data_IF_242508296209
#
_entry.id   IF_242508296209
#
_cell.length_a   1.000
_cell.length_b   1.000
_cell.length_c   1.000
_cell.angle_alpha   90.00
_cell.angle_beta   90.00
_cell.angle_gamma   90.00
#
_symmetry.space_group_name_H-M   'P 1'
#
loop_
_entity.id
_entity.type
_entity.pdbx_description
1 polymer ?
#
# COMPACT_ATOMS: atom_id res chain seq x y z
N UNK A 1 -21.90 -4.08 4.95
CA UNK A 1 -20.54 -3.83 5.82
C UNK A 1 -19.53 -4.80 4.28
N UNK A 2 -19.24 -5.68 3.74
CA UNK A 2 -18.23 -6.35 2.63
C UNK A 2 -18.13 -5.15 1.50
N UNK A 3 -19.30 -4.72 0.62
CA UNK A 3 -19.54 -3.81 -0.03
C UNK A 3 -19.18 -2.66 0.46
N UNK A 4 -19.31 -2.05 1.60
CA UNK A 4 -18.98 -0.96 2.01
C UNK A 4 -16.82 -0.47 2.40
N UNK A 5 -16.49 -1.80 2.80
CA UNK A 5 -15.45 -1.90 2.96
C UNK A 5 -14.59 -2.27 1.43
N UNK A 6 -14.88 -2.51 0.51
CA UNK A 6 -14.42 -2.36 -0.63
C UNK A 6 -14.33 -1.09 -1.53
N UNK A 7 -15.59 -0.35 -0.97
CA UNK A 7 -15.69 1.09 -1.45
C UNK A 7 -15.01 1.84 -0.97
N UNK A 8 -14.70 1.71 0.45
CA UNK A 8 -13.36 2.67 1.58
C UNK A 8 -12.03 2.29 0.96
N UNK A 9 -11.99 1.09 0.69
CA UNK A 9 -10.69 0.42 0.02
C UNK A 9 -10.28 1.25 -1.57
N UNK A 10 -11.55 1.39 -2.39
CA UNK A 10 -10.90 1.93 -3.60
C UNK A 10 -11.14 3.63 -3.28
N UNK A 11 -11.81 4.13 -2.32
CA UNK A 11 -12.09 5.64 -1.87
C UNK A 11 -10.05 6.28 -1.89
N UNK A 12 -9.58 5.05 -0.80
CA UNK A 12 -8.36 5.16 0.37
C UNK A 12 -7.25 5.84 -0.93
N UNK A 13 -7.80 3.98 -1.83
CA UNK A 13 -6.67 4.10 -2.99
C UNK A 13 -6.70 5.29 -3.54
N UNK A 14 -7.38 6.02 -4.46
CA UNK A 14 -8.19 7.08 -5.10
C UNK A 14 -7.48 7.91 -4.53
N UNK A 15 -7.57 8.19 -2.99
CA UNK A 15 -6.99 9.61 -2.09
C UNK A 15 -5.55 9.58 -2.21
N UNK A 16 -5.23 8.18 -2.14
CA UNK A 16 -3.42 7.79 -2.39
C UNK A 16 -2.77 8.49 -3.44
N UNK A 17 -3.32 7.95 -4.50
CA UNK A 17 -3.26 8.19 -6.03
C UNK A 17 -3.41 9.95 -5.87
N UNK A 18 -4.17 10.68 -5.47
CA UNK A 18 -4.26 11.84 -5.75
C UNK A 18 -3.39 12.89 -4.57
N UNK A 19 -3.13 12.29 -3.57
CA UNK A 19 -1.78 12.65 -2.56
C UNK A 19 -1.04 12.75 -3.42
N UNK A 20 -0.79 11.58 -4.25
CA UNK A 20 0.69 11.65 -4.74
C UNK A 20 1.16 12.02 -6.23
N UNK A 21 -0.20 12.39 -6.84
CA UNK A 21 -0.11 13.55 -7.80
C UNK A 21 -0.29 14.74 -7.64
N UNK A 22 -0.67 15.49 -6.46
CA UNK A 22 -1.07 16.68 -5.89
C UNK A 22 0.61 17.17 -5.25
N UNK A 23 1.25 15.93 -4.40
CA UNK A 23 2.74 16.23 -3.81
C UNK A 23 3.68 16.92 -5.34
N UNK A 24 3.19 16.16 -6.13
CA UNK A 24 4.48 16.49 -7.23
C UNK A 24 4.47 17.24 -8.19
N UNK A 25 3.31 17.82 -8.28
CA UNK A 25 2.84 19.40 -8.65
C UNK A 25 3.32 20.32 -8.20
N UNK A 26 3.22 20.17 -7.01
CA UNK A 26 2.73 21.77 -6.07
C UNK A 26 3.95 22.84 -5.79
N UNK A 27 5.58 22.25 -5.94
CA UNK A 27 6.40 23.11 -5.76
C UNK A 27 7.69 22.44 -6.89
N UNK A 28 8.29 23.34 -7.30
CA UNK A 28 9.83 23.02 -7.84
C UNK A 28 9.82 21.62 -8.90
N UNK A 29 8.51 21.71 -9.34
CA UNK A 29 7.85 20.20 -9.73
C UNK A 29 9.23 19.21 -10.19
N UNK A 30 9.97 20.02 -11.03
CA UNK A 30 11.41 19.07 -11.23
C UNK A 30 12.09 18.58 -9.98
N UNK A 31 12.30 18.77 -8.95
CA UNK A 31 13.42 18.86 -8.08
C UNK A 31 12.75 17.03 -7.18
N UNK A 32 11.32 17.42 -7.07
CA UNK A 32 10.48 15.94 -6.31
C UNK A 32 10.27 14.95 -7.52
N UNK A 33 10.27 15.60 -8.87
CA UNK A 33 9.77 14.46 -9.78
C UNK A 33 11.29 13.99 -9.97
N UNK A 34 12.02 14.42 -10.56
CA UNK A 34 13.50 14.28 -10.59
C UNK A 34 14.07 12.64 -9.21
N UNK A 35 13.54 13.39 -8.19
CA UNK A 35 14.26 12.57 -6.81
C UNK A 35 13.04 11.04 -7.12
N UNK A 36 11.89 11.23 -7.42
CA UNK A 36 11.35 10.15 -7.68
C UNK A 36 11.33 9.08 -8.66
N UNK A 37 12.43 9.93 -9.93
CA UNK A 37 12.37 9.39 -10.75
C UNK A 37 13.99 8.73 -10.87
N UNK A 38 14.49 9.32 -9.74
CA UNK A 38 15.99 8.42 -9.20
C UNK A 38 15.90 7.51 -8.32
N UNK A 39 14.78 7.47 -7.83
CA UNK A 39 14.32 5.99 -6.84
C UNK A 39 14.68 4.98 -7.95
N UNK A 40 14.01 4.84 -9.05
CA UNK A 40 14.54 3.80 -9.68
C UNK A 40 16.01 3.32 -10.10
N UNK A 41 17.05 3.97 -9.24
CA UNK A 41 18.29 3.75 -9.89
C UNK A 41 19.04 3.52 -8.33
N UNK A 42 17.91 3.11 -7.21
CA UNK A 42 18.34 2.65 -6.20
C UNK A 42 18.07 1.25 -6.25
N UNK A 43 19.92 0.53 -6.10
CA UNK A 43 19.90 -0.99 -6.19
C UNK A 43 20.38 -1.33 -4.54
N UNK A 44 20.76 -0.43 -3.70
CA UNK A 44 20.89 -1.26 -2.33
C UNK A 44 19.97 0.19 -1.58
N UNK A 45 19.57 -0.05 -0.16
CA UNK A 45 19.08 1.01 0.91
C UNK A 45 18.65 0.39 2.16
N UNK A 46 18.69 0.93 3.04
CA UNK A 46 18.04 1.03 4.45
C UNK A 46 16.84 1.84 4.58
N UNK A 47 15.55 1.13 5.31
CA UNK A 47 14.04 1.73 4.87
C UNK A 47 13.30 1.56 6.24
N UNK A 48 13.33 2.95 7.00
CA UNK A 48 13.16 2.78 8.68
C UNK A 48 11.26 3.20 7.95
N UNK A 49 10.33 2.44 8.31
CA UNK A 49 8.69 2.99 7.64
C UNK A 49 7.97 2.49 9.00
N UNK A 50 7.29 3.78 9.47
CA UNK A 50 6.39 3.27 10.62
C UNK A 50 4.99 4.28 9.89
N UNK A 51 3.80 3.49 10.18
CA UNK A 51 2.44 3.63 9.73
C UNK A 51 1.83 3.58 11.06
N UNK A 52 0.87 4.78 11.23
CA UNK A 52 0.06 4.70 12.38
C UNK A 52 -1.77 4.81 11.49
N UNK A 53 -2.20 3.48 11.85
CA UNK A 53 -3.73 3.67 11.37
C UNK A 53 -4.74 3.99 12.41
N UNK A 54 -5.77 4.69 12.95
CA UNK A 54 -6.68 4.46 13.84
C UNK A 54 -7.85 5.08 13.37
N UNK A 55 -8.93 3.67 13.76
CA UNK A 55 -10.31 3.59 12.76
C UNK A 55 -11.33 4.08 14.50
N UNK A 56 -12.32 5.41 14.15
CA UNK A 56 -12.73 5.40 15.17
C UNK A 56 -14.86 5.57 14.63
N UNK A 57 -15.60 5.43 15.37
CA UNK A 57 -17.01 5.52 15.17
C UNK A 57 -18.05 6.66 15.69
N UNK A 58 -19.01 7.27 15.40
CA UNK A 58 -19.67 7.67 16.50
C UNK A 58 -21.26 7.50 15.96
N UNK A 59 -22.19 8.15 16.16
CA UNK A 59 -23.11 8.19 15.74
C UNK A 59 -24.31 7.31 14.99
N UNK A 60 -23.86 6.04 15.48
CA UNK A 60 -23.83 4.80 14.64
C UNK A 60 -25.69 4.09 15.13
N UNK A 61 -26.28 4.00 14.26
CA UNK A 61 -27.13 2.93 15.10
C UNK A 61 -26.61 1.49 15.57
N UNK A 62 -27.41 0.98 16.97
CA UNK A 62 -27.23 -0.16 17.43
C UNK A 62 -26.25 -1.77 16.71
N UNK A 63 -27.25 -2.11 15.53
CA UNK A 63 -26.75 -3.27 14.15
C UNK A 63 -25.61 -2.73 14.09
N UNK A 64 -25.77 -0.83 13.24
CA UNK A 64 -24.13 -0.70 12.56
C UNK A 64 -23.08 -0.64 13.58
N UNK A 65 -23.20 -0.39 14.91
CA UNK A 65 -21.94 -0.60 16.09
C UNK A 65 -22.03 -2.04 16.21
N UNK A 66 -22.46 -3.01 16.38
CA UNK A 66 -22.09 -4.54 16.18
C UNK A 66 -21.40 -4.45 15.16
N UNK A 67 -21.83 -4.21 14.22
CA UNK A 67 -21.36 -4.67 12.84
C UNK A 67 -19.91 -4.08 12.83
N UNK A 68 -19.59 -2.81 13.45
CA UNK A 68 -18.75 -1.89 13.18
C UNK A 68 -17.00 -2.51 14.53
N UNK A 69 -18.00 -2.83 15.47
CA UNK A 69 -17.65 -3.38 16.80
C UNK A 69 -16.86 -4.78 16.01
N UNK A 70 -17.44 -5.61 15.59
CA UNK A 70 -16.50 -6.75 14.94
C UNK A 70 -15.48 -6.72 14.20
N UNK A 71 -15.14 -5.56 13.32
CA UNK A 71 -13.90 -5.24 12.33
C UNK A 71 -13.19 -4.43 13.45
N UNK A 72 -13.25 -3.87 14.28
CA UNK A 72 -12.39 -3.19 15.42
C UNK A 72 -11.52 -3.74 15.78
N UNK A 73 -11.15 -5.02 16.10
CA UNK A 73 -9.85 -5.80 16.20
C UNK A 73 -8.93 -6.04 15.03
N UNK A 74 -9.65 -5.46 13.81
CA UNK A 74 -8.69 -5.32 12.42
C UNK A 74 -8.45 -4.08 12.48
N UNK A 75 -9.17 -3.40 12.67
CA UNK A 75 -9.06 -2.13 11.84
C UNK A 75 -8.33 -0.50 12.80
N UNK A 76 -8.60 -1.42 14.63
CA UNK A 76 -7.94 -0.71 15.68
C UNK A 76 -6.41 -0.40 15.77
N UNK A 77 -5.97 0.72 16.45
CA UNK A 77 -4.39 1.21 15.91
C UNK A 77 -3.80 0.78 15.68
N UNK A 78 -3.84 0.12 14.19
CA UNK A 78 -2.58 -0.42 13.85
C UNK A 78 -1.21 -0.02 13.59
N UNK A 79 -0.81 -0.18 14.98
CA UNK A 79 1.52 0.28 14.66
C UNK A 79 1.81 -0.20 13.85
N UNK A 80 2.27 -0.19 12.54
CA UNK A 80 3.11 -1.26 12.23
C UNK A 80 4.59 -0.30 11.88
N UNK A 81 5.69 -0.95 12.32
CA UNK A 81 6.78 -0.68 12.65
C UNK A 81 8.01 -1.47 11.57
N UNK A 82 8.62 -0.97 10.07
CA UNK A 82 9.60 -1.34 9.16
C UNK A 82 10.88 -1.41 9.29
N UNK A 83 11.66 -2.27 9.52
CA UNK A 83 13.11 -1.56 9.22
C UNK A 83 13.74 -2.94 8.11
N UNK A 84 13.92 -2.45 7.40
CA UNK A 84 14.22 -2.56 6.03
C UNK A 84 15.19 -2.47 5.08
N UNK A 85 16.24 -3.90 4.92
CA UNK A 85 17.12 -3.56 3.92
C UNK A 85 16.63 -4.12 2.81
N UNK A 86 17.45 -3.34 1.49
CA UNK A 86 17.17 -4.25 0.56
C UNK A 86 18.07 -4.23 -0.63
N UNK A 87 18.90 -5.07 -1.19
CA UNK A 87 20.21 -5.11 -2.34
C UNK A 87 19.57 -5.63 -3.29
N UNK A 88 19.79 -5.01 -4.74
CA UNK A 88 19.60 -5.44 -5.89
C UNK A 88 20.69 -5.94 -6.69
N UNK A 89 20.55 -7.37 -7.39
CA UNK A 89 21.74 -7.55 -8.74
C UNK A 89 22.21 -6.67 -9.12
N UNK A 90 23.51 -6.97 -9.89
CA UNK A 90 23.94 -6.46 -11.06
C UNK A 90 23.24 -6.81 -12.29
N UNK A 91 22.32 -5.67 -12.86
CA UNK A 91 21.41 -5.96 -14.01
C UNK A 91 19.95 -5.56 -13.54
N UNK A 92 19.66 -5.54 -12.08
CA UNK A 92 18.19 -5.98 -11.83
C UNK A 92 17.19 -6.83 -12.60
N UNK A 93 18.27 -8.32 -12.30
CA UNK A 93 17.35 -9.56 -12.38
C UNK A 93 17.30 -10.28 -11.00
N UNK A 94 17.58 -9.39 -9.59
CA UNK A 94 17.04 -10.27 -8.41
C UNK A 94 17.70 -9.21 -7.48
N UNK A 95 16.60 -9.72 -5.99
CA UNK A 95 16.38 -8.58 -5.11
C UNK A 95 16.55 -9.15 -4.03
N UNK A 96 17.35 -8.97 -2.63
CA UNK A 96 17.21 -9.29 -1.69
C UNK A 96 16.80 -8.15 -0.40
N UNK A 97 15.68 -9.07 0.21
CA UNK A 97 15.13 -8.11 1.51
C UNK A 97 15.15 -8.82 2.91
N UNK A 98 15.39 -7.95 3.78
CA UNK A 98 15.25 -8.70 5.04
C UNK A 98 14.65 -7.39 5.61
N UNK A 99 13.60 -7.73 6.40
CA UNK A 99 12.87 -6.80 7.00
C UNK A 99 12.48 -7.10 8.41
N UNK A 100 12.61 -6.61 9.33
CA UNK A 100 12.55 -6.41 10.95
C UNK A 100 10.83 -5.85 10.97
N UNK A 101 9.89 -6.77 11.45
CA UNK A 101 8.32 -5.80 11.23
C UNK A 101 7.79 -6.07 12.85
N UNK A 102 7.74 -4.82 13.18
CA UNK A 102 6.73 -4.93 14.63
C UNK A 102 5.69 -4.09 13.94
N UNK A 103 4.43 -4.96 14.77
CA UNK A 103 2.93 -5.11 14.29
C UNK A 103 2.41 -4.65 15.88
N UNK A 104 1.50 -4.13 16.33
CA UNK A 104 0.97 -3.28 17.18
C UNK A 104 -0.70 -3.47 16.84
N UNK A 105 -1.58 -4.28 17.14
CA UNK A 105 -2.80 -4.41 17.62
C UNK A 105 -3.83 -4.55 19.27
N UNK A 106 -3.60 -3.14 19.48
CA UNK A 106 -4.50 -2.97 20.83
C UNK A 106 -3.01 -2.89 21.88
N UNK A 107 -3.63 -4.21 22.55
CA UNK A 107 -2.60 -4.90 22.88
C UNK A 107 -1.71 -5.71 23.08
N UNK A 108 -1.71 -6.57 21.73
CA UNK A 108 -1.23 -7.14 21.58
C UNK A 108 0.03 -6.98 20.70
N UNK A 109 1.33 -6.83 20.66
CA UNK A 109 2.41 -7.33 19.57
C UNK A 109 3.14 -8.16 19.20
N UNK A 110 3.12 -8.23 17.90
CA UNK A 110 3.70 -8.90 16.92
C UNK A 110 4.70 -8.55 16.02
N UNK A 111 5.77 -9.43 16.45
CA UNK A 111 7.23 -9.45 16.34
C UNK A 111 7.59 -10.05 15.24
N UNK A 112 7.93 -9.93 14.05
CA UNK A 112 8.68 -11.10 13.21
C UNK A 112 9.35 -10.39 11.91
N UNK A 113 10.63 -11.77 11.95
CA UNK A 113 11.79 -10.78 10.32
C UNK A 113 11.74 -11.73 9.20
N UNK A 114 11.89 -11.30 8.13
CA UNK A 114 11.35 -11.86 7.41
C UNK A 114 12.45 -11.20 6.21
N UNK A 115 13.26 -12.89 5.56
CA UNK A 115 14.25 -12.36 4.47
C UNK A 115 13.42 -12.81 3.14
N UNK A 116 14.08 -12.55 2.24
CA UNK A 116 13.56 -12.67 0.57
C UNK A 116 13.91 -12.30 -0.61
N UNK A 117 14.32 -13.48 -1.12
CA UNK A 117 15.67 -13.72 -2.12
C UNK A 117 14.65 -14.53 -3.70
N UNK A 118 14.61 -13.14 -4.35
CA UNK A 118 14.43 -13.12 -5.80
C UNK A 118 15.03 -12.78 -6.73
N UNK A 119 15.82 -14.27 -7.30
CA UNK A 119 16.60 -13.90 -8.26
C UNK A 119 16.32 -15.05 -9.49
N UNK A 120 16.35 -14.00 -10.68
CA UNK A 120 15.96 -14.05 -11.88
C UNK A 120 16.66 -14.64 -12.93
N UNK A 121 18.54 -14.68 -12.45
CA UNK A 121 18.85 -14.68 -13.28
C UNK A 121 19.28 -16.07 -14.13
N UNK A 122 18.79 -17.31 -13.72
CA UNK A 122 18.78 -18.74 -13.42
C UNK A 122 17.82 -19.24 -14.56
N UNK A 123 17.55 -19.82 -15.12
CA UNK A 123 16.74 -20.87 -15.95
C UNK A 123 15.37 -20.86 -14.67
N UNK A 124 15.57 -21.24 -13.86
CA UNK A 124 14.83 -21.79 -12.58
C UNK A 124 14.89 -20.36 -12.08
N UNK A 125 13.91 -19.70 -11.93
CA UNK A 125 14.25 -18.88 -10.78
C UNK A 125 14.27 -19.06 -9.42
N UNK A 126 15.16 -17.93 -8.41
CA UNK A 126 15.17 -18.47 -6.71
C UNK A 126 13.86 -17.50 -6.36
N UNK A 127 12.83 -18.15 -5.74
CA UNK A 127 11.72 -17.82 -5.07
C UNK A 127 11.70 -17.59 -3.68
N UNK A 128 12.42 -17.52 -2.64
CA UNK A 128 12.47 -18.22 -1.20
C UNK A 128 12.30 -16.74 -0.44
N UNK A 129 10.91 -17.05 0.51
CA UNK A 129 10.84 -16.47 1.77
C UNK A 129 11.00 -17.04 2.92
N UNK A 130 11.84 -16.56 3.93
CA UNK A 130 12.25 -17.43 5.10
C UNK A 130 11.34 -16.48 5.95
N UNK A 131 10.95 -16.73 7.38
CA UNK A 131 9.59 -16.00 8.26
C UNK A 131 9.77 -16.63 9.39
N UNK A 132 10.77 -15.66 10.22
CA UNK A 132 10.69 -16.32 11.58
C UNK A 132 9.50 -16.14 12.30
N UNK A 133 9.45 -17.11 13.11
CA UNK A 133 8.07 -17.72 13.74
C UNK A 133 7.49 -16.44 14.56
N UNK A 134 6.39 -15.88 13.91
CA UNK A 134 5.89 -14.88 14.72
C UNK A 134 5.08 -15.53 15.74
N UNK A 135 5.24 -14.24 17.16
CA UNK A 135 5.22 -14.07 18.41
C UNK A 135 3.38 -15.31 18.32
N UNK A 136 2.54 -14.39 17.81
CA UNK A 136 1.20 -15.14 17.92
C UNK A 136 1.20 -16.67 17.47
N UNK A 137 2.03 -17.08 17.05
CA UNK A 137 2.21 -18.86 16.20
C UNK A 137 2.39 -19.61 18.15
N UNK A 138 2.51 -18.74 18.11
CA UNK A 138 2.84 -19.47 20.16
C UNK A 138 1.15 -19.76 20.97
N UNK A 139 0.67 -18.68 20.05
CA UNK A 139 -1.00 -18.43 20.75
C UNK A 139 -1.72 -19.81 20.04
N UNK A 140 -1.43 -19.87 18.83
CA UNK A 140 -3.32 -20.28 17.66
C UNK A 140 -2.61 -21.93 17.71
N UNK A 141 -1.23 -22.60 18.63
CA UNK A 141 -0.74 -23.83 18.06
C UNK A 141 -1.15 -24.30 17.00
N UNK A 142 -0.67 -23.52 15.57
CA UNK A 142 -0.65 -23.70 14.47
C UNK A 142 0.64 -25.16 13.77
N UNK A 143 0.94 -25.43 14.55
CA UNK A 143 1.84 -26.87 15.06
C UNK A 143 2.30 -26.84 16.31
N UNK A 144 2.89 -28.37 16.42
CA UNK A 144 2.85 -28.63 17.70
C UNK A 144 4.39 -28.45 17.92
N UNK A 145 5.42 -28.66 17.09
CA UNK A 145 6.87 -28.51 17.13
C UNK A 145 7.57 -26.90 17.28
N UNK A 146 7.39 -26.39 18.74
CA UNK A 146 8.01 -25.15 19.12
C UNK A 146 9.22 -24.65 19.40
N UNK A 147 10.15 -26.05 18.99
CA UNK A 147 11.39 -25.71 18.65
C UNK A 147 11.72 -25.10 17.20
N UNK A 148 11.18 -25.16 16.50
CA UNK A 148 11.22 -24.44 14.85
C UNK A 148 11.09 -22.96 15.43
N UNK A 149 12.17 -22.25 14.26
CA UNK A 149 12.57 -20.79 14.76
C UNK A 149 12.00 -20.40 13.32
N UNK A 150 12.05 -20.69 12.55
CA UNK A 150 11.58 -20.50 10.85
C UNK A 150 10.47 -21.26 10.18
N UNK A 151 10.15 -20.52 9.42
CA UNK A 151 8.95 -21.23 8.44
C UNK A 151 9.85 -20.35 7.13
N UNK A 152 10.28 -21.58 6.29
CA UNK A 152 10.55 -21.60 4.75
C UNK A 152 9.71 -21.66 3.98
N UNK A 153 9.38 -20.52 3.04
CA UNK A 153 8.48 -20.81 1.94
C UNK A 153 9.60 -21.16 0.59
N UNK A 154 10.18 -22.10 0.23
CA UNK A 154 10.66 -22.51 -0.96
C UNK A 154 9.85 -22.54 -2.11
N UNK A 155 9.06 -21.47 -2.82
CA UNK A 155 8.32 -21.64 -3.99
C UNK A 155 8.41 -22.78 -4.94
N UNK A 156 9.59 -22.63 -5.16
CA UNK A 156 10.23 -23.93 -6.44
C UNK A 156 9.71 -24.99 -6.06
N UNK A 157 9.57 -25.49 -4.74
CA UNK A 157 8.75 -26.91 -4.44
C UNK A 157 7.31 -27.09 -4.17
N UNK A 158 6.99 -26.02 -4.74
CA UNK A 158 5.62 -25.73 -5.11
C UNK A 158 5.05 -26.91 -6.01
N UNK A 159 5.52 -26.77 -7.54
CA UNK A 159 5.67 -27.45 -8.80
C UNK A 159 5.15 -28.14 -8.44
N UNK A 160 3.41 -28.68 -8.69
CA UNK A 160 2.82 -30.52 -8.52
C UNK A 160 2.48 -30.67 -7.35
N UNK A 161 2.91 -30.10 -6.00
CA UNK A 161 2.21 -30.22 -5.35
C UNK A 161 1.33 -29.70 -4.00
N UNK A 162 0.73 -28.27 -4.77
CA UNK A 162 -0.36 -28.31 -3.85
C UNK A 162 -1.61 -27.37 -4.91
N UNK A 163 -2.44 -27.15 -4.67
CA UNK A 163 -4.12 -26.72 -5.01
C UNK A 163 -3.93 -24.90 -4.96
N UNK A 164 -2.66 -24.74 -4.30
CA UNK A 164 -1.58 -23.52 -4.18
C UNK A 164 -1.24 -23.17 -5.77
N UNK A 165 -1.73 -22.42 -6.63
CA UNK A 165 -0.65 -21.89 -7.52
C UNK A 165 0.40 -20.83 -7.23
N UNK A 166 1.44 -20.94 -7.81
CA UNK A 166 2.14 -19.83 -7.71
C UNK A 166 1.65 -18.97 -8.94
N UNK A 167 1.41 -17.22 -8.75
CA UNK A 167 1.92 -16.85 -10.08
C UNK A 167 2.86 -16.88 -11.01
N UNK A 168 2.33 -16.90 -11.93
CA UNK A 168 3.69 -17.17 -12.62
C UNK A 168 4.14 -15.71 -12.98
N UNK A 169 5.33 -15.87 -12.07
CA UNK A 169 6.22 -14.57 -11.96
C UNK A 169 6.84 -14.06 -13.34
N UNK A 170 6.90 -14.90 -14.54
CA UNK A 170 7.48 -14.22 -15.48
C UNK A 170 6.30 -13.60 -16.40
N UNK A 171 4.84 -14.21 -16.20
CA UNK A 171 3.84 -13.28 -16.68
C UNK A 171 3.43 -11.57 -15.51
N UNK A 172 3.87 -11.92 -14.56
CA UNK A 172 3.80 -10.88 -13.82
C UNK A 172 5.00 -9.67 -13.95
N UNK A 173 6.22 -10.33 -14.25
CA UNK A 173 7.09 -9.29 -15.17
C UNK A 173 6.98 -9.25 -16.56
N UNK A 174 6.29 -9.94 -16.70
CA UNK A 174 6.14 -9.22 -18.13
C UNK A 174 5.84 -8.30 -18.81
N UNK A 175 6.37 -7.33 -19.64
CA UNK A 175 6.74 -6.12 -19.56
C UNK A 175 5.22 -5.43 -20.34
N UNK A 176 4.41 -6.26 -20.93
CA UNK A 176 3.04 -6.28 -21.01
C UNK A 176 1.82 -6.47 -19.96
N UNK A 177 2.39 -6.53 -18.43
CA UNK A 177 1.53 -6.58 -17.51
C UNK A 177 1.66 -5.27 -17.05
N UNK A 178 1.08 -4.90 -16.24
CA UNK A 178 0.72 -4.02 -15.02
C UNK A 178 1.93 -3.65 -14.55
N UNK A 179 3.14 -2.82 -14.93
CA UNK A 179 4.23 -2.45 -14.79
C UNK A 179 4.58 -1.21 -13.72
N UNK A 180 5.21 -0.97 -12.32
CA UNK A 180 5.49 0.21 -11.93
C UNK A 180 5.42 1.35 -12.98
N UNK A 181 5.80 1.09 -13.94
CA UNK A 181 6.41 2.09 -15.00
C UNK A 181 4.92 2.97 -15.22
N UNK A 182 3.66 2.13 -15.82
CA UNK A 182 2.50 2.14 -15.92
C UNK A 182 1.94 2.83 -14.81
N UNK A 183 2.05 2.65 -13.67
CA UNK A 183 1.83 3.34 -12.39
C UNK A 183 2.04 4.76 -12.21
N UNK A 184 3.52 4.67 -12.68
CA UNK A 184 4.25 6.06 -12.75
C UNK A 184 3.59 6.91 -13.54
N UNK A 185 3.68 6.33 -15.02
CA UNK A 185 3.07 7.36 -16.30
C UNK A 185 1.79 7.43 -16.32
N UNK A 186 0.99 6.64 -15.49
CA UNK A 186 -0.90 7.46 -15.33
C UNK A 186 -0.19 8.25 -14.08
N UNK A 187 0.30 8.32 -12.62
CA UNK A 187 -0.09 9.37 -11.73
C UNK A 187 1.04 11.00 -12.80
N UNK A 188 1.80 10.61 -13.19
CA UNK A 188 2.36 12.13 -14.06
C UNK A 188 1.54 12.50 -15.29
N UNK A 189 1.04 11.23 -16.13
CA UNK A 189 -0.26 12.19 -16.82
C UNK A 189 -1.35 12.87 -15.87
N UNK A 190 -1.69 12.69 -14.74
CA UNK A 190 -2.73 13.95 -14.57
C UNK A 190 -2.01 14.54 -13.19
N UNK A 191 -0.83 14.58 -12.98
CA UNK A 191 0.26 15.56 -12.33
C UNK A 191 0.43 16.76 -13.49
N UNK A 192 0.11 16.66 -15.28
CA UNK A 192 0.42 17.71 -16.38
C UNK A 192 -0.94 17.84 -15.80
N UNK A 193 -2.18 17.81 -16.44
CA UNK A 193 -3.07 17.97 -16.50
C UNK A 193 -4.30 18.45 -15.91
N UNK A 194 -4.27 18.76 -14.73
CA UNK A 194 -4.93 19.01 -12.96
C UNK A 194 -4.45 20.32 -12.86
N UNK A 195 -5.34 21.66 -13.03
CA UNK A 195 -4.60 23.12 -13.11
C UNK A 195 -4.73 22.88 -11.19
N UNK A 196 -3.59 23.14 -10.45
CA UNK A 196 -3.86 23.31 -9.14
C UNK A 196 -2.33 24.70 -8.55
N UNK A 197 -2.68 26.15 -9.14
CA UNK A 197 -2.34 27.40 -8.83
C UNK A 197 -2.76 27.46 -7.39
N UNK A 198 -3.14 26.85 -6.32
CA UNK A 198 -3.88 27.04 -5.43
C UNK A 198 -2.92 26.69 -3.70
N UNK A 199 -2.05 25.85 -3.96
CA UNK A 199 -1.36 25.43 -3.47
C UNK A 199 -0.29 26.01 -2.68
N UNK A 200 -0.27 26.20 -1.21
CA UNK A 200 0.33 26.21 -0.52
C UNK A 200 1.69 26.04 0.16
N UNK A 201 3.22 26.14 -0.66
CA UNK A 201 4.15 25.19 0.11
C UNK A 201 5.16 26.42 0.56
N UNK A 202 5.86 25.45 1.26
CA UNK A 202 7.29 26.43 2.29
C UNK A 202 8.10 25.57 1.97
N UNK A 203 8.96 25.69 1.30
CA UNK A 203 10.32 24.87 1.69
C UNK A 203 11.48 25.51 2.32
N UNK A 204 12.08 24.61 3.36
CA UNK A 204 12.70 24.91 4.07
C UNK A 204 13.96 23.55 3.86
N UNK A 205 15.29 24.20 3.87
CA UNK A 205 16.46 24.07 3.79
C UNK A 205 17.03 23.38 5.77
N UNK A 206 17.25 22.14 6.07
CA UNK A 206 17.84 21.90 7.20
C UNK A 206 19.14 21.52 6.98
N UNK A 207 20.12 22.42 7.38
CA UNK A 207 21.77 21.63 7.67
C UNK A 207 21.47 21.04 8.66
N UNK A 208 22.39 19.56 8.12
CA UNK A 208 22.47 18.77 9.11
C UNK A 208 23.74 17.78 8.61
N UNK A 209 24.41 17.73 10.17
CA UNK A 209 25.92 17.00 10.14
C UNK A 209 25.41 15.48 10.77
N UNK A 210 25.64 14.41 9.78
CA UNK A 210 25.63 13.04 9.95
C UNK A 210 26.56 13.03 10.82
N UNK A 211 26.63 11.66 11.44
CA UNK A 211 27.70 10.96 12.31
C UNK A 211 28.79 10.67 11.38
N UNK A 212 28.92 10.62 9.72
CA UNK A 212 30.08 10.47 8.88
C UNK A 212 30.59 11.82 8.66
N UNK A 213 30.47 12.59 9.12
CA UNK A 213 31.43 14.30 8.82
C UNK A 213 30.78 14.76 7.70
N UNK A 214 30.27 14.42 7.01
CA UNK A 214 29.68 14.79 5.42
C UNK A 214 28.49 15.72 5.71
N UNK A 215 29.00 16.85 5.48
CA UNK A 215 27.61 17.83 5.52
C UNK A 215 26.50 17.59 4.69
N UNK A 216 25.81 17.40 4.91
CA UNK A 216 24.55 16.55 3.88
C UNK A 216 23.08 17.42 4.34
N UNK A 217 23.24 18.63 3.20
CA UNK A 217 22.07 19.35 2.85
C UNK A 217 21.11 18.51 2.71
N UNK A 218 19.98 18.73 3.40
CA UNK A 218 18.55 18.16 2.78
C UNK A 218 17.64 19.10 2.63
N UNK A 219 17.08 19.14 1.69
CA UNK A 219 15.85 20.10 1.18
C UNK A 219 14.61 19.47 1.96
N UNK A 220 14.26 20.05 2.77
CA UNK A 220 12.57 20.06 3.33
C UNK A 220 11.79 20.32 2.31
N UNK A 221 10.33 20.10 1.51
CA UNK A 221 9.09 20.46 1.12
C UNK A 221 8.09 20.28 2.24
N UNK A 222 7.12 20.90 2.74
CA UNK A 222 6.56 21.46 3.40
C UNK A 222 4.97 21.32 2.83
N UNK A 223 4.91 20.48 2.01
CA UNK A 223 3.35 20.65 1.20
C UNK A 223 2.07 20.47 1.88
N UNK A 224 1.26 21.56 1.82
CA UNK A 224 -0.11 21.79 2.18
C UNK A 224 -0.94 21.73 0.95
N UNK A 225 -1.60 20.37 1.51
CA UNK A 225 -2.97 20.71 0.18
C UNK A 225 -4.28 20.90 1.35
N UNK A 226 -4.80 21.79 0.56
CA UNK A 226 -6.29 22.20 1.32
C UNK A 226 -7.21 20.80 0.70
N UNK A 227 -8.10 21.01 1.58
CA UNK A 227 -9.27 20.22 1.21
C UNK A 227 -10.14 20.42 -0.14
N UNK A 228 -10.25 21.59 -0.66
CA UNK A 228 -10.83 22.22 -1.85
C UNK A 228 -9.84 21.66 -2.95
N UNK A 229 -8.58 21.31 -3.17
CA UNK A 229 -7.77 21.49 -3.76
C UNK A 229 -7.71 19.58 -4.03
N UNK A 230 -7.81 18.91 -2.62
CA UNK A 230 -7.80 17.47 -2.84
C UNK A 230 -9.17 16.77 -3.34
N UNK A 231 -9.77 17.67 -2.79
CA UNK A 231 -11.63 17.01 -3.77
C UNK A 231 -11.24 17.37 -5.17
N UNK A 232 -10.75 18.58 -5.66
CA UNK A 232 -10.59 19.20 -6.67
C UNK A 232 -9.92 17.63 -7.74
N UNK A 233 -8.66 17.49 -7.41
CA UNK A 233 -8.22 16.63 -8.28
C UNK A 233 -8.83 15.44 -7.74
N UNK A 234 -9.26 14.86 -6.65
CA UNK A 234 -9.95 13.79 -6.77
C UNK A 234 -11.43 13.21 -7.44
N UNK A 235 -12.15 14.71 -7.50
CA UNK A 235 -13.29 14.67 -8.96
C UNK A 235 -12.46 14.24 -10.29
N UNK A 236 -11.38 15.48 -10.30
CA UNK A 236 -10.42 14.68 -11.53
C UNK A 236 -9.98 13.82 -12.24
N UNK A 237 -9.81 13.19 -11.32
CA UNK A 237 -9.68 11.37 -11.57
C UNK A 237 -10.53 10.79 -11.67
N UNK A 238 -11.94 11.03 -10.62
CA UNK A 238 -12.80 10.15 -10.68
C UNK A 238 -14.11 10.46 -12.11
N UNK A 239 -13.53 11.57 -12.45
CA UNK A 239 -14.19 12.06 -13.49
C UNK A 239 -13.76 11.45 -15.00
N UNK A 240 -12.47 11.49 -14.63
CA UNK A 240 -11.53 11.05 -15.84
C UNK A 240 -11.54 9.19 -15.91
N UNK A 241 -11.67 8.68 -14.81
CA UNK A 241 -12.24 6.99 -15.13
C UNK A 241 -13.44 7.13 -15.90
N UNK A 242 -14.41 7.75 -15.81
CA UNK A 242 -15.57 7.88 -17.16
C UNK A 242 -15.36 8.39 -17.81
N UNK A 243 -13.97 9.02 -18.71
CA UNK A 243 -14.11 9.67 -20.07
C UNK A 243 -12.88 9.17 -20.72
N UNK A 244 -11.73 8.77 -19.94
CA UNK A 244 -10.48 8.92 -20.60
C UNK A 244 -10.21 7.51 -21.13
N UNK A 245 -9.77 7.85 -22.02
CA UNK A 245 -9.55 6.04 -22.74
C UNK A 245 -8.27 5.15 -22.24
N UNK A 246 -7.13 6.03 -21.91
CA UNK A 246 -6.20 5.61 -21.58
C UNK A 246 -6.02 5.80 -19.85
N UNK A 247 -7.10 6.12 -19.10
CA UNK A 247 -7.07 5.76 -17.86
C UNK A 247 -8.27 4.50 -17.56
N UNK A 248 -9.27 4.25 -18.59
CA UNK A 248 -9.93 2.89 -18.61
C UNK A 248 -9.16 1.65 -19.37
N UNK A 249 -8.05 2.37 -20.17
CA UNK A 249 -7.23 1.28 -20.33
C UNK A 249 -6.02 0.86 -19.17
N UNK A 250 -5.64 1.94 -18.44
CA UNK A 250 -4.89 1.57 -17.22
C UNK A 250 -5.81 0.63 -16.31
N UNK A 251 -7.14 0.85 -15.88
CA UNK A 251 -7.45 0.05 -14.92
C UNK A 251 -7.85 -1.16 -15.75
N UNK A 252 -8.17 -1.83 -16.54
CA UNK A 252 -8.17 -3.08 -17.24
C UNK A 252 -6.77 -3.80 -17.44
N UNK A 253 -5.73 -2.57 -17.41
CA UNK A 253 -4.19 -3.41 -17.03
C UNK A 253 -3.84 -4.05 -16.38
N UNK A 254 -4.64 -3.32 -14.66
CA UNK A 254 -4.55 -3.71 -14.06
C UNK A 254 -5.50 -4.52 -13.42
N UNK A 255 -6.96 -4.33 -13.58
CA UNK A 255 -7.41 -5.57 -13.54
C UNK A 255 -7.02 -6.85 -14.79
N UNK A 256 -6.30 -6.83 -15.64
CA UNK A 256 -6.09 -7.67 -16.06
C UNK A 256 -4.86 -8.55 -15.65
N UNK A 257 -3.88 -8.11 -14.49
CA UNK A 257 -2.61 -7.77 -13.88
C UNK A 257 -3.48 -9.02 -12.80
N UNK A 258 -4.17 -8.59 -11.87
CA UNK A 258 -4.94 -9.20 -11.13
C UNK A 258 -5.41 -10.62 -11.71
N UNK A 259 -6.45 -10.76 -12.59
CA UNK A 259 -6.82 -11.90 -13.30
C UNK A 259 -5.98 -12.95 -13.59
N UNK A 260 -5.19 -12.43 -14.20
CA UNK A 260 -3.39 -13.24 -14.49
C UNK A 260 -2.83 -14.24 -13.89
N UNK A 261 -3.14 -13.77 -12.76
CA UNK A 261 -2.75 -14.79 -11.32
C UNK A 261 -3.72 -15.79 -11.20
N UNK A 262 -2.62 -16.99 -11.40
CA UNK A 262 -3.66 -18.41 -11.66
C UNK A 262 -4.35 -19.13 -10.59
N UNK A 263 -4.26 -18.48 -9.44
CA UNK A 263 -5.16 -18.66 -8.06
C UNK A 263 -6.47 -18.02 -8.39
N UNK A 264 -6.60 -16.90 -9.28
CA UNK A 264 -7.75 -15.70 -9.32
C UNK A 264 -8.30 -15.94 -11.21
N UNK A 265 -8.20 -17.18 -11.88
CA UNK A 265 -8.51 -17.92 -12.52
C UNK A 265 -9.68 -17.93 -12.38
N UNK A 266 -11.32 -18.23 -13.54
CA UNK A 266 -12.34 -18.07 -12.97
C UNK A 266 -12.22 -20.22 -12.63
N UNK A 267 -12.94 -20.45 -11.36
CA UNK A 267 -12.86 -21.95 -11.09
C UNK A 267 -14.41 -21.86 -10.70
N UNK A 268 -15.11 -22.50 -11.40
CA UNK A 268 -16.89 -22.52 -11.19
C UNK A 268 -16.87 -23.84 -10.33
N UNK A 269 -15.74 -24.28 -9.63
CA UNK A 269 -16.17 -25.22 -8.28
C UNK A 269 -16.15 -24.52 -6.88
N UNK A 270 -15.29 -23.16 -6.81
CA UNK A 270 -14.93 -22.84 -5.66
C UNK A 270 -15.64 -21.23 -5.69
N UNK A 271 -16.65 -21.06 -4.61
CA UNK A 271 -17.73 -20.07 -4.80
C UNK A 271 -16.99 -18.93 -4.07
N UNK A 272 -15.70 -18.70 -3.26
CA UNK A 272 -14.97 -17.96 -3.27
C UNK A 272 -14.05 -17.06 -3.81
N UNK A 273 -13.77 -18.04 -4.52
CA UNK A 273 -12.68 -17.21 -6.05
C UNK A 273 -14.06 -17.20 -6.69
N UNK A 274 -14.80 -17.27 -7.32
CA UNK A 274 -16.16 -17.24 -7.99
C UNK A 274 -16.57 -15.75 -7.70
N UNK A 275 -16.56 -15.43 -6.05
CA UNK A 275 -17.38 -14.00 -5.84
C UNK A 275 -16.58 -12.85 -5.91
N UNK A 276 -15.30 -13.41 -5.50
CA UNK A 276 -13.98 -12.49 -5.85
C UNK A 276 -13.88 -11.79 -7.11
N UNK A 277 -14.00 -12.98 -8.06
CA UNK A 277 -13.92 -12.37 -9.71
C UNK A 277 -14.74 -11.65 -10.23
N UNK A 278 -16.38 -12.18 -9.85
CA UNK A 278 -17.39 -11.48 -9.54
C UNK A 278 -17.14 -9.66 -8.85
N UNK A 279 -16.43 -10.02 -7.62
CA UNK A 279 -16.17 -8.44 -7.34
C UNK A 279 -15.28 -7.60 -8.45
N UNK A 280 -13.85 -8.40 -8.58
CA UNK A 280 -12.81 -7.46 -9.67
C UNK A 280 -13.56 -7.31 -11.09
N UNK A 281 -14.58 -8.22 -11.71
CA UNK A 281 -15.31 -7.45 -12.58
C UNK A 281 -16.45 -6.91 -12.87
N UNK A 282 -17.07 -6.24 -11.98
CA UNK A 282 -18.13 -5.54 -11.15
C UNK A 282 -17.43 -4.28 -11.44
N UNK A 283 -16.08 -4.50 -11.01
CA UNK A 283 -15.64 -3.07 -10.30
C UNK A 283 -14.95 -2.34 -11.74
N UNK A 284 -14.44 -2.96 -12.95
CA UNK A 284 -14.07 -2.95 -14.39
C UNK A 284 -15.62 -2.31 -15.59
N UNK A 285 -16.87 -3.16 -15.34
CA UNK A 285 -18.11 -3.12 -15.75
C UNK A 285 -18.90 -1.94 -15.27
N UNK A 286 -18.68 -2.17 -13.87
CA UNK A 286 -19.37 -0.89 -13.05
C UNK A 286 -18.22 -0.02 -12.64
N UNK A 287 -16.99 0.45 -13.34
CA UNK A 287 -16.72 1.70 -12.86
C UNK A 287 -16.94 2.82 -12.95
N UNK A 288 -17.98 3.07 -13.66
CA UNK A 288 -19.29 4.32 -13.86
C UNK A 288 -20.28 4.49 -12.26
N UNK A 289 -20.93 3.12 -12.05
CA UNK A 289 -21.22 3.42 -10.74
C UNK A 289 -20.46 3.35 -9.65
N UNK A 290 -19.13 3.02 -9.15
CA UNK A 290 -18.53 3.43 -8.19
C UNK A 290 -17.47 4.44 -8.39
N UNK A 291 -17.63 4.74 -9.23
CA UNK A 291 -17.10 6.41 -9.19
C UNK A 291 -18.59 7.24 -9.16
N UNK A 292 -19.53 7.05 -9.23
CA UNK A 292 -21.01 7.72 -8.43
C UNK A 292 -20.58 7.33 -7.36
N UNK A 293 -20.66 6.26 -6.64
CA UNK A 293 -20.65 6.08 -5.09
C UNK A 293 -18.78 7.18 -4.77
N UNK A 294 -18.28 7.19 -5.01
CA UNK A 294 -16.78 7.82 -4.81
C UNK A 294 -16.67 9.44 -4.73
N UNK A 295 -17.75 9.66 -6.14
CA UNK A 295 -17.89 11.02 -5.60
C UNK A 295 -18.79 11.77 -5.04
N UNK A 296 -19.81 10.78 -4.48
CA UNK A 296 -21.19 11.10 -3.57
C UNK A 296 -20.23 10.77 -2.02
N UNK A 297 -19.41 10.12 -1.73
CA UNK A 297 -18.58 10.02 -0.19
C UNK A 297 -17.48 11.32 -0.77
N UNK A 298 -17.14 11.49 -1.34
CA UNK A 298 -16.11 13.05 -1.61
C UNK A 298 -16.91 14.17 -1.14
N UNK A 299 -17.92 14.05 -1.61
CA UNK A 299 -19.04 15.52 -1.44
C UNK A 299 -19.42 15.20 0.17
N UNK A 300 -19.00 14.13 1.16
CA UNK A 300 -19.48 14.18 2.30
C UNK A 300 -18.34 13.34 3.01
N UNK A 301 -17.17 14.06 2.53
CA UNK A 301 -16.13 13.76 3.67
C UNK A 301 -15.30 15.31 3.71
N UNK A 302 -14.88 14.95 5.24
CA UNK A 302 -14.03 16.53 5.77
C UNK A 302 -12.69 15.87 5.44
N UNK A 303 -11.99 16.44 5.04
CA UNK A 303 -10.29 15.42 4.46
C UNK A 303 -9.89 16.66 5.76
N UNK A 304 -8.86 16.44 6.66
CA UNK A 304 -8.72 17.10 7.68
C UNK A 304 -6.93 16.50 7.97
N UNK A 305 -6.03 17.72 8.47
CA UNK A 305 -4.86 16.93 9.27
C UNK A 305 -4.80 16.54 10.82
N UNK A 306 -3.69 16.10 11.06
CA UNK A 306 -3.95 15.65 12.76
C UNK A 306 -4.37 16.73 13.58
N UNK A 307 -3.81 17.82 13.45
CA UNK A 307 -3.97 19.31 13.82
C UNK A 307 -5.18 19.77 13.51
N UNK A 308 -6.21 19.36 13.14
CA UNK A 308 -7.94 19.60 12.86
C UNK A 308 -7.97 20.64 11.90
N UNK A 309 -6.41 21.25 10.99
CA UNK A 309 -6.66 21.78 9.69
C UNK A 309 -6.86 21.54 8.43
N UNK A 310 -8.03 21.86 8.13
CA UNK A 310 -8.41 21.61 6.56
C UNK A 310 -7.01 21.14 5.74
N UNK A 311 -7.34 19.64 5.12
CA UNK A 311 -5.97 19.38 3.54
C UNK A 311 -5.27 18.39 4.43
N UNK A 312 -4.56 17.84 4.03
CA UNK A 312 -2.98 17.02 4.14
C UNK A 312 -1.99 17.81 4.46
N UNK A 313 -1.23 16.77 5.13
CA UNK A 313 0.05 17.41 5.51
C UNK A 313 1.26 16.51 5.14
N UNK A 314 1.53 17.07 4.02
CA UNK A 314 2.81 15.95 3.71
C UNK A 314 4.57 16.54 3.76
N UNK A 315 5.36 15.44 4.04
CA UNK A 315 6.32 16.35 3.90
C UNK A 315 7.69 15.46 3.21
N UNK A 316 8.38 16.11 2.38
CA UNK A 316 9.64 15.17 1.74
C UNK A 316 10.66 15.69 1.63
N UNK A 317 11.62 14.71 2.06
CA UNK A 317 13.46 15.24 2.39
C UNK A 317 14.01 14.97 0.72
N UNK A 318 14.64 15.36 0.17
CA UNK A 318 15.69 15.36 -0.58
C UNK A 318 17.09 15.72 -0.41
N UNK A 319 18.24 14.87 -0.58
CA UNK A 319 19.14 14.84 -0.52
C UNK A 319 20.21 15.93 -0.95
N UNK A 320 21.49 16.16 -1.04
CA UNK A 320 22.29 17.08 -1.86
C UNK A 320 22.42 16.37 -3.41
N UNK A 321 22.54 14.85 -3.38
CA UNK A 321 22.55 14.06 -4.36
C UNK A 321 21.11 14.55 -4.77
N UNK A 322 20.03 14.71 -4.66
CA UNK A 322 18.71 14.51 -5.30
C UNK A 322 18.35 13.17 -5.01
N UNK A 323 17.88 12.41 -3.75
CA UNK A 323 17.02 11.17 -3.35
C UNK A 323 16.43 11.83 -2.26
N UNK A 324 15.30 10.90 -2.79
CA UNK A 324 14.21 11.06 -1.68
C UNK A 324 14.45 10.10 -0.22
N UNK A 325 15.21 11.22 0.96
CA UNK A 325 15.56 10.19 1.75
C UNK A 325 14.39 10.39 3.35
N UNK A 326 13.37 11.16 2.91
CA UNK A 326 12.52 11.11 4.23
C UNK A 326 11.20 11.49 3.60
N UNK A 327 10.06 10.86 3.82
CA UNK A 327 8.78 11.20 3.68
C UNK A 327 7.56 11.14 5.36
N UNK A 328 6.53 12.10 5.07
CA UNK A 328 6.09 11.68 6.03
C UNK A 328 4.28 12.38 5.86
N UNK A 329 2.98 11.88 5.68
CA UNK A 329 1.98 11.63 5.65
C UNK A 329 1.04 12.21 7.14
N UNK A 330 0.55 13.15 7.03
CA UNK A 330 -0.66 12.88 8.28
C UNK A 330 -1.82 13.09 7.83
N UNK A 331 -2.93 12.42 7.50
CA UNK A 331 -4.36 12.74 6.98
C UNK A 331 -4.97 12.29 7.95
N UNK A 332 -5.98 12.78 8.09
CA UNK A 332 -7.57 12.70 9.01
C UNK A 332 -8.98 12.59 8.26
N UNK A 333 -9.53 11.75 8.08
CA UNK A 333 -10.64 11.75 7.24
C UNK A 333 -12.06 11.28 8.22
N UNK A 334 -12.85 12.32 8.20
CA UNK A 334 -14.16 12.14 8.81
C UNK A 334 -15.43 12.03 7.77
N UNK A 335 -15.98 11.08 7.90
CA UNK A 335 -16.62 10.60 6.78
C UNK A 335 -17.93 10.16 7.28
N UNK A 336 -18.76 11.62 6.99
CA UNK A 336 -20.64 10.98 7.93
C UNK A 336 -21.38 10.24 6.44
N UNK A 337 -21.92 9.30 6.82
CA UNK A 337 -22.58 8.74 6.16
C UNK A 337 -24.73 9.03 6.11
N UNK A 338 -24.38 9.73 7.47
CA UNK A 338 -25.81 10.33 7.34
C UNK A 338 -26.29 11.48 6.62
N UNK A 339 -25.79 11.97 5.83
CA UNK A 339 -25.96 13.00 5.08
C UNK A 339 -25.33 12.45 3.26
N UNK A 340 -25.32 11.45 2.91
CA UNK A 340 -25.33 10.51 2.11
C UNK A 340 -26.79 10.30 1.53
N UNK A 341 -27.09 10.33 0.18
CA UNK A 341 -27.79 9.99 -0.26
C UNK A 341 -27.90 8.34 -0.47
N UNK A 342 -28.73 7.67 -0.44
CA UNK A 342 -29.72 6.16 -0.24
C UNK A 342 -29.17 6.07 -1.45
N UNK A 343 -28.01 4.67 -1.26
CA UNK A 343 -26.94 4.12 -2.38
C UNK A 343 -27.11 2.16 -2.13
N UNK A 344 -27.96 2.30 -3.24
CA UNK A 344 -28.26 0.72 -3.91
C UNK A 344 -26.63 -0.72 -3.24
N UNK A 345 -25.64 0.23 -3.70
CA UNK A 345 -24.47 -0.71 -2.84
C UNK A 345 -24.11 -1.30 -1.82
N UNK A 346 -24.20 -0.01 -1.22
CA UNK A 346 -24.06 -0.03 0.16
C UNK A 346 -25.06 -0.39 1.89
N UNK A 347 -26.37 0.72 1.00
CA UNK A 347 -27.84 0.36 1.30
C UNK A 347 -28.35 -0.60 0.79
N UNK A 348 -28.24 -2.13 1.56
CA UNK A 348 -29.02 -3.39 1.28
C UNK A 348 -30.61 -3.56 1.86
N UNK A 349 -31.54 -4.00 1.14
CA UNK A 349 -33.29 -4.07 1.94
C UNK A 349 -33.17 -3.62 3.18
N UNK A 350 -33.71 -2.94 4.09
CA UNK A 350 -33.37 -2.55 5.27
C UNK A 350 -32.78 -2.34 6.23
N UNK A 351 -31.20 -1.50 5.87
CA UNK A 351 -29.93 -0.93 6.30
C UNK A 351 -29.52 0.16 5.99
N UNK A 352 -29.22 0.91 6.80
CA UNK A 352 -28.66 2.80 6.94
C UNK A 352 -28.02 2.70 7.62
N UNK A 353 -26.86 2.89 6.92
CA UNK A 353 -25.54 3.56 7.70
C UNK A 353 -25.62 4.92 7.83
N UNK A 354 -25.65 5.05 8.95
CA UNK A 354 -25.70 6.72 9.74
C UNK A 354 -24.81 7.21 10.42
N UNK A 355 -23.78 6.32 11.07
CA UNK A 355 -22.58 6.67 11.39
C UNK A 355 -21.70 7.58 10.89
N UNK A 356 -21.11 8.59 11.89
CA UNK A 356 -19.54 9.20 11.34
C UNK A 356 -18.40 8.72 11.51
N UNK A 357 -17.73 7.90 10.51
CA UNK A 357 -16.47 7.07 10.54
C UNK A 357 -15.27 8.34 10.84
N UNK A 358 -14.24 8.30 11.69
CA UNK A 358 -13.08 8.81 11.43
C UNK A 358 -11.79 8.04 11.35
N UNK A 359 -10.90 8.09 10.29
CA UNK A 359 -9.53 7.64 9.86
C UNK A 359 -8.75 8.66 10.01
N UNK A 360 -7.34 8.30 10.87
CA UNK A 360 -6.45 8.95 10.71
C UNK A 360 -5.15 7.97 10.70
N UNK A 361 -4.43 8.45 9.60
CA UNK A 361 -3.33 7.89 8.78
C UNK A 361 -1.83 8.83 9.27
N UNK A 362 -1.29 8.51 9.87
CA UNK A 362 0.13 8.65 10.46
C UNK A 362 1.07 7.94 9.66
N UNK A 363 1.93 8.27 8.96
CA UNK A 363 3.13 7.66 7.68
C UNK A 363 4.02 8.43 8.15
N UNK A 364 5.33 7.30 8.11
CA UNK A 364 6.54 8.43 8.00
C UNK A 364 7.95 7.54 7.85
N UNK A 365 8.68 7.66 6.62
CA UNK A 365 9.71 6.47 5.95
C UNK A 365 10.64 7.50 6.21
N UNK A 366 12.31 7.12 6.03
CA UNK A 366 13.58 7.00 6.02
C UNK A 366 14.26 6.39 5.51
N UNK A 367 14.93 7.04 4.43
CA UNK A 367 15.45 5.96 3.84
C UNK A 367 16.84 6.54 3.83
N UNK A 368 18.01 5.30 4.19
CA UNK A 368 19.56 6.06 4.84
C UNK A 368 20.26 4.52 3.58
N UNK A 369 22.01 5.09 4.02
CA UNK A 369 22.53 4.20 3.01
C UNK A 369 22.27 3.75 1.48
N UNK A 370 21.92 4.59 0.91
CA UNK A 370 21.34 4.33 -0.38
C UNK A 370 22.36 4.34 -1.44
N UNK A 371 22.28 3.34 -2.23
CA UNK A 371 23.38 2.86 -3.10
C UNK A 371 25.11 2.40 -2.03
N UNK A 372 24.91 2.52 -1.22
CA UNK A 372 26.29 1.79 -0.12
C UNK A 372 26.32 0.33 -0.42
N UNK A 373 27.28 -0.07 -0.43
CA UNK A 373 27.73 -1.85 -0.01
C UNK A 373 26.87 -2.47 0.91
N UNK A 374 26.11 -2.97 0.88
CA UNK A 374 24.97 -3.89 1.65
C UNK A 374 25.12 -5.32 1.25
N UNK A 375 25.18 -6.47 2.53
CA UNK A 375 24.94 -7.78 2.38
C UNK A 375 23.89 -8.39 3.63
N UNK A 376 23.00 -9.07 2.95
CA UNK A 376 22.10 -9.39 3.31
C UNK A 376 22.31 -11.08 3.18
N UNK A 377 22.11 -10.97 4.95
CA UNK A 377 22.39 -12.66 5.81
C UNK A 377 21.33 -12.82 5.97
N UNK A 378 21.23 -14.93 4.84
CA UNK A 378 19.92 -15.30 5.62
C UNK A 378 20.08 -16.12 6.47
N UNK A 379 19.59 -16.41 7.56
CA UNK A 379 19.53 -17.48 8.57
C UNK A 379 20.23 -19.24 7.94
N UNK A 380 20.61 -19.76 8.11
CA UNK A 380 21.05 -20.55 8.45
C UNK A 380 20.01 -22.45 8.51
N UNK A 381 19.08 -22.38 7.23
CA UNK A 381 18.11 -23.39 7.84
C UNK A 381 18.31 -24.96 7.32
N UNK A 382 17.91 -25.73 8.72
CA UNK A 382 17.99 -27.22 8.42
C UNK A 382 16.74 -27.79 9.28
N UNK A 383 16.54 -28.77 9.11
CA UNK A 383 15.35 -29.57 9.42
C UNK A 383 15.07 -29.67 11.06
N UNK A 384 15.85 -29.38 12.26
CA UNK A 384 15.98 -29.16 13.51
C UNK A 384 14.92 -27.90 13.51
N UNK A 385 15.63 -26.56 13.04
CA UNK A 385 15.24 -24.98 13.20
C UNK A 385 14.02 -24.60 12.39
N UNK A 386 13.76 -25.09 11.30
CA UNK A 386 13.06 -24.55 9.88
C UNK A 386 12.19 -25.52 9.68
N UNK A 387 10.95 -25.18 9.77
CA UNK A 387 9.61 -26.15 8.89
C UNK A 387 9.26 -25.28 7.47
N UNK A 388 9.04 -26.43 6.30
CA UNK A 388 9.02 -26.46 5.32
C UNK A 388 7.42 -26.19 5.10
N UNK A 389 7.23 -24.77 4.78
CA UNK A 389 5.47 -25.18 4.98
C UNK A 389 4.63 -25.41 4.08
N UNK A 390 5.70 -25.54 2.89
CA UNK A 390 4.96 -26.43 1.72
C UNK A 390 4.57 -28.07 2.48
N UNK A 391 5.53 -28.60 3.53
CA UNK A 391 5.24 -29.88 3.61
C UNK A 391 3.86 -30.20 4.58
N UNK A 392 3.67 -28.77 5.85
CA UNK A 392 2.65 -28.12 6.64
C UNK A 392 1.41 -28.42 5.87
N UNK A 393 1.36 -28.07 4.37
CA UNK A 393 -0.27 -27.73 4.27
C UNK A 393 -0.77 -29.31 3.35
N UNK A 394 0.10 -30.21 3.66
CA UNK A 394 -0.56 -31.39 3.56
C UNK A 394 -1.68 -32.33 4.62
#
# INVERSE_FOLDING_TARGET
MKKLIVVIIMFLTALFISVSVSAIRSVDSVALYKAFKKAKKVNSMENNTHIILRVSGENMTEKEKEDFESLLPILSMVKLSLNTNSVESNKSNGIKIQSDINAKFKAMSVYSKIWINNDFTEKEPKLEAVISRPSLFNIIELNSDSSKKYIRMDFNKMKGKSNMILPDYRKVLNPNSYSQADFFNFIIKYIKEADVSSNKIEKTTIEGIPEDNSEEHIDIYNIQLDDKVTKLILNDIIGNLKKDKDTIEFVKKFRDSLTSLPRLKIDDENEDKKEFYKAVNVIHDNIWLYSDIISNILDNIDILNINEKRGIQLRCGIDSKGYLVSESINLKLKIDLSSMKKNPIIDNEGRKYTGTYIINLEFTNKLNSINKSKKIDFPVLNEENSIDYFRMSK
#
